data_IF_921414964837
#
_entry.id   IF_921414964837
#
_cell.length_a   1.000
_cell.length_b   1.000
_cell.length_c   1.000
_cell.angle_alpha   90.00
_cell.angle_beta   90.00
_cell.angle_gamma   90.00
#
_symmetry.space_group_name_H-M   'P 1'
#
loop_
_entity.id
_entity.type
_entity.pdbx_description
1 polymer ?
#
# COMPACT_ATOMS: atom_id res chain seq x y z
N UNK A 1 10.28 10.83 -17.01
CA UNK A 1 10.95 10.78 -15.93
C UNK A 1 9.87 9.99 -14.95
N UNK A 2 10.20 8.41 -15.09
CA UNK A 2 9.66 8.01 -13.53
C UNK A 2 9.86 8.23 -12.71
N UNK A 3 9.25 9.04 -11.77
CA UNK A 3 9.22 9.09 -10.16
C UNK A 3 9.51 7.51 -9.60
N UNK A 4 10.95 7.17 -9.11
CA UNK A 4 11.15 5.92 -8.32
C UNK A 4 10.70 6.03 -7.25
N UNK A 5 9.68 6.30 -6.53
CA UNK A 5 8.98 6.29 -5.24
C UNK A 5 9.73 4.72 -4.77
N UNK A 6 10.45 5.20 -3.29
CA UNK A 6 11.40 4.50 -2.26
C UNK A 6 10.43 3.26 -1.82
N UNK A 7 9.58 2.75 -1.91
CA UNK A 7 8.83 2.26 -1.36
C UNK A 7 9.01 0.34 -1.78
N UNK A 8 9.33 -0.73 -1.12
CA UNK A 8 9.65 -1.88 -1.52
C UNK A 8 8.27 -2.72 -0.39
N UNK A 9 8.01 -3.70 -1.15
CA UNK A 9 6.91 -5.38 -0.95
C UNK A 9 8.36 -6.03 -0.20
N UNK A 10 7.77 -6.41 0.93
CA UNK A 10 8.93 -7.10 1.71
C UNK A 10 7.58 -8.30 2.28
N UNK A 11 6.36 -8.06 2.11
CA UNK A 11 5.63 -9.68 2.33
C UNK A 11 4.21 -9.26 1.49
N UNK A 12 3.21 -10.36 1.72
CA UNK A 12 2.55 -11.22 1.45
C UNK A 12 1.99 -12.16 2.04
N UNK A 13 0.54 -11.55 2.78
CA UNK A 13 0.17 -12.84 3.45
C UNK A 13 -1.42 -12.15 2.90
N UNK A 14 -2.14 -13.35 2.53
CA UNK A 14 -3.39 -13.74 2.13
C UNK A 14 -3.89 -12.20 0.95
N UNK A 15 -4.67 -11.67 1.51
CA UNK A 15 -5.06 -9.92 1.23
C UNK A 15 -4.14 -9.41 1.89
N UNK A 16 -3.28 -8.90 2.68
CA UNK A 16 -2.60 -7.72 2.74
C UNK A 16 -1.05 -7.65 2.06
N UNK A 17 -0.63 -6.55 1.94
CA UNK A 17 0.91 -6.40 1.59
C UNK A 17 1.27 -5.30 2.73
N UNK A 18 2.63 -6.06 3.05
CA UNK A 18 3.65 -4.94 3.77
C UNK A 18 4.57 -4.71 2.86
N UNK A 19 4.70 -3.28 2.95
CA UNK A 19 5.84 -2.35 2.69
C UNK A 19 6.86 -1.94 3.37
N UNK A 20 8.29 -1.83 3.08
CA UNK A 20 9.02 -0.58 3.52
C UNK A 20 8.58 0.28 2.95
N UNK A 21 8.51 1.60 3.33
CA UNK A 21 8.48 2.69 2.95
C UNK A 21 9.21 4.41 3.49
N UNK A 22 9.88 4.56 3.09
CA UNK A 22 10.57 6.06 3.29
C UNK A 22 9.79 7.01 4.11
N UNK A 23 9.68 8.15 5.33
CA UNK A 23 8.73 8.60 5.83
C UNK A 23 7.86 9.74 5.16
N UNK A 24 9.60 10.27 4.17
CA UNK A 24 8.71 10.96 3.35
C UNK A 24 7.85 10.68 1.99
N UNK A 25 8.05 9.39 1.96
CA UNK A 25 7.27 9.10 1.06
C UNK A 25 6.10 8.62 0.86
N UNK A 26 5.42 8.46 2.44
CA UNK A 26 4.56 7.57 3.20
C UNK A 26 3.31 7.99 2.32
N UNK A 27 2.71 9.55 2.25
CA UNK A 27 1.65 9.81 1.59
C UNK A 27 1.25 9.74 0.61
N UNK A 28 2.94 9.88 -0.44
CA UNK A 28 2.44 9.70 -2.15
C UNK A 28 2.45 7.81 -1.86
N UNK A 29 2.80 6.92 -1.66
CA UNK A 29 2.74 5.87 -1.62
C UNK A 29 1.13 5.16 -1.09
N UNK A 30 0.85 5.54 -0.55
CA UNK A 30 -0.42 5.43 0.63
C UNK A 30 -1.54 5.72 -0.99
N UNK A 31 -1.65 7.29 -1.33
CA UNK A 31 -2.22 7.39 -2.08
C UNK A 31 -2.13 6.61 -3.65
N UNK A 32 -1.37 6.15 -3.59
CA UNK A 32 -0.94 5.58 -5.00
C UNK A 32 -1.48 4.21 -4.82
N UNK A 33 -0.98 3.26 -3.67
CA UNK A 33 -1.50 2.21 -3.67
C UNK A 33 -3.05 1.82 -3.39
N UNK A 34 -3.28 2.65 -2.79
CA UNK A 34 -4.92 2.40 -2.81
C UNK A 34 -5.51 2.38 -3.89
N UNK A 35 -5.24 2.94 -4.96
CA UNK A 35 -5.65 3.94 -6.22
C UNK A 35 -5.29 2.30 -7.52
N UNK A 36 -4.46 1.67 -6.93
CA UNK A 36 -3.59 0.55 -7.36
C UNK A 36 -4.53 -0.41 -6.98
N UNK A 37 -4.52 -1.25 -5.89
CA UNK A 37 -5.75 -2.02 -5.28
C UNK A 37 -6.63 -2.38 -5.44
N UNK A 38 -7.70 -0.91 -5.13
CA UNK A 38 -9.20 -0.50 -5.32
C UNK A 38 -9.18 -1.34 -7.06
N UNK A 39 -7.85 -0.79 -7.93
CA UNK A 39 -8.31 -0.60 -9.36
C UNK A 39 -7.84 -2.17 -9.74
N UNK A 40 -7.20 -2.74 -9.16
CA UNK A 40 -6.74 -4.08 -9.56
C UNK A 40 -7.69 -5.40 -10.20
N UNK A 41 -8.89 -5.35 -9.73
CA UNK A 41 -10.02 -6.14 -10.81
C UNK A 41 -11.17 -5.31 -11.02
N UNK A 42 -11.80 -5.73 -12.28
CA UNK A 42 -13.26 -5.94 -12.29
C UNK A 42 -14.15 -6.72 -11.85
N UNK A 43 -14.49 -6.23 -10.42
CA UNK A 43 -15.66 -7.19 -9.38
C UNK A 43 -17.46 -6.62 -9.77
N UNK A 44 -18.33 -7.29 -9.23
CA UNK A 44 -19.73 -7.06 -9.18
C UNK A 44 -19.76 -6.00 -7.93
N UNK A 45 -18.65 -6.03 -7.11
CA UNK A 45 -18.44 -5.48 -5.73
C UNK A 45 -17.61 -4.51 -5.83
N UNK A 46 -17.17 -3.28 -5.25
CA UNK A 46 -16.01 -2.84 -5.14
C UNK A 46 -15.01 -3.29 -4.36
N UNK A 47 -13.82 -3.54 -4.39
CA UNK A 47 -12.83 -3.33 -3.55
C UNK A 47 -12.53 -2.16 -3.19
N UNK A 48 -12.27 -2.19 -1.69
CA UNK A 48 -12.03 -1.47 -0.62
C UNK A 48 -10.77 -1.68 -0.32
N UNK A 49 -9.61 -0.99 0.03
CA UNK A 49 -8.82 -0.94 0.57
C UNK A 49 -8.11 -0.38 1.69
N UNK A 50 -8.04 -0.71 3.13
CA UNK A 50 -7.53 -0.04 4.21
C UNK A 50 -6.07 -0.08 4.11
N UNK A 51 -5.30 0.97 4.38
CA UNK A 51 -4.17 1.42 4.57
C UNK A 51 -3.83 1.74 6.39
N UNK A 52 -2.88 0.61 6.97
CA UNK A 52 -2.74 1.63 7.68
C UNK A 52 -1.13 1.93 7.85
N UNK A 53 -0.36 2.65 8.83
CA UNK A 53 1.09 3.07 8.55
C UNK A 53 1.35 3.03 10.03
N UNK A 54 2.73 2.60 10.57
CA UNK A 54 3.44 2.34 12.36
C UNK A 54 4.64 2.38 11.79
N UNK A 55 5.19 2.40 12.85
CA UNK A 55 6.98 2.67 13.04
C UNK A 55 7.36 0.62 13.17
N UNK A 56 6.30 0.07 13.21
CA UNK A 56 6.62 -1.37 13.01
C UNK A 56 5.19 -1.81 12.42
N UNK A 57 5.52 -3.59 12.66
CA UNK A 57 3.81 -4.31 12.13
C UNK A 57 2.52 -3.60 13.14
N UNK A 58 2.73 -4.01 14.24
CA UNK A 58 2.03 -4.12 14.89
C UNK A 58 0.90 -2.46 15.53
N UNK A 59 2.13 -1.43 14.82
CA UNK A 59 1.75 -0.31 14.81
C UNK A 59 0.84 0.34 13.52
N UNK A 60 1.02 -0.29 12.13
CA UNK A 60 0.22 -0.61 11.02
C UNK A 60 -0.41 -1.03 10.88
N UNK A 61 -1.40 -2.09 11.52
CA UNK A 61 -2.51 -3.08 12.10
C UNK A 61 -3.24 -2.51 12.58
#
# INVERSE_FOLDING_TARGET
HEERINAKLIMQVHDELVLEVEEDAVEQVRARLASIMEGAAELAAPLVVDIGVGANWDEAH
#
